data_IF_410503010966
#
_entry.id   IF_410503010966
#
_cell.length_a   1.000
_cell.length_b   1.000
_cell.length_c   1.000
_cell.angle_alpha   90.00
_cell.angle_beta   90.00
_cell.angle_gamma   90.00
#
_symmetry.space_group_name_H-M   'P 1'
#
loop_
_entity.id
_entity.type
_entity.pdbx_description
1 polymer ?
#
# COMPACT_ATOMS: atom_id res chain seq x y z
N UNK A 1 -4.28 10.21 -1.74
CA UNK A 1 -2.64 10.32 -1.00
C UNK A 1 -1.67 9.63 -1.17
N UNK A 2 -0.50 10.14 -1.37
CA UNK A 2 0.31 9.25 -1.96
C UNK A 2 0.98 8.89 -0.78
N UNK A 3 1.25 7.45 -1.33
CA UNK A 3 1.86 6.11 -0.65
C UNK A 3 3.41 5.52 -1.41
N UNK A 4 4.48 5.33 -0.49
CA UNK A 4 5.36 4.94 -1.07
C UNK A 4 5.21 3.46 -0.95
N UNK A 5 5.67 2.37 -1.58
CA UNK A 5 6.35 0.95 -1.50
C UNK A 5 7.47 0.93 -0.34
N UNK A 6 7.01 0.63 1.27
CA UNK A 6 8.32 0.00 1.87
C UNK A 6 8.63 -1.29 2.15
N UNK A 7 7.86 -2.41 2.17
CA UNK A 7 7.97 -4.02 2.12
C UNK A 7 7.02 -4.37 1.12
N UNK A 8 7.33 -5.74 0.96
CA UNK A 8 6.53 -7.15 0.61
C UNK A 8 6.52 -8.37 1.04
N UNK A 9 5.67 -8.74 1.31
CA UNK A 9 5.59 -10.09 1.80
C UNK A 9 4.42 -10.71 0.69
N UNK A 10 5.21 -12.08 0.68
CA UNK A 10 4.21 -13.08 -0.02
C UNK A 10 3.05 -13.98 1.30
N UNK A 11 2.09 -14.12 0.30
CA UNK A 11 1.31 -14.98 1.48
C UNK A 11 0.39 -16.22 0.27
N UNK A 12 0.99 -16.55 0.53
CA UNK A 12 0.89 -17.79 -0.19
C UNK A 12 0.78 -17.53 -2.31
N UNK A 13 -0.45 -17.16 -2.53
CA UNK A 13 -0.13 -16.71 -4.07
C UNK A 13 -0.73 -15.56 -4.10
N UNK A 14 -0.62 -14.70 -3.28
CA UNK A 14 -1.33 -13.39 -3.43
C UNK A 14 0.20 -12.32 -2.76
N UNK A 15 0.67 -11.05 -3.45
CA UNK A 15 1.45 -10.50 -2.93
C UNK A 15 1.20 -9.03 -2.48
N UNK A 16 1.39 -9.22 -0.89
CA UNK A 16 1.03 -8.38 -0.51
C UNK A 16 1.84 -6.99 -0.05
N UNK A 17 2.11 -5.81 -0.23
CA UNK A 17 3.06 -4.60 0.02
C UNK A 17 2.60 -3.75 1.37
N UNK A 18 3.41 -2.67 1.89
CA UNK A 18 3.07 -2.42 2.68
C UNK A 18 3.57 -0.98 2.17
N UNK A 19 2.79 0.24 2.39
CA UNK A 19 3.23 1.21 1.51
C UNK A 19 2.82 2.46 2.68
N UNK A 20 3.92 3.29 2.99
CA UNK A 20 4.14 4.48 3.29
C UNK A 20 3.46 5.62 3.31
N UNK A 21 2.74 6.26 3.80
CA UNK A 21 2.15 7.63 3.50
C UNK A 21 2.97 8.85 3.39
N UNK A 22 3.23 9.66 2.11
CA UNK A 22 3.74 10.71 2.44
C UNK A 22 3.89 12.02 3.05
N UNK A 23 2.72 11.77 3.12
CA UNK A 23 2.09 13.25 4.33
C UNK A 23 1.99 13.33 5.88
N UNK A 24 2.80 13.93 5.96
CA UNK A 24 2.70 14.60 7.88
C UNK A 24 1.07 14.16 7.93
N UNK A 25 1.34 13.65 9.62
CA UNK A 25 -0.25 13.75 9.94
C UNK A 25 -1.09 12.78 9.17
N UNK A 26 -1.10 12.09 9.02
CA UNK A 26 -2.48 11.04 8.24
C UNK A 26 -1.71 9.27 8.13
N UNK A 27 -2.68 8.75 8.16
CA UNK A 27 -2.43 6.95 8.54
C UNK A 27 -1.01 6.91 7.76
N UNK A 28 -0.25 6.72 8.60
CA UNK A 28 1.31 6.24 7.80
C UNK A 28 1.95 5.30 7.45
N UNK A 29 0.60 4.12 7.45
CA UNK A 29 1.10 2.78 6.51
C UNK A 29 -0.81 2.61 6.49
N UNK A 30 -0.39 1.34 5.37
CA UNK A 30 -1.34 1.07 4.45
C UNK A 30 -0.93 -0.42 4.00
N UNK A 31 -1.59 -1.72 4.07
CA UNK A 31 -1.36 -2.45 2.96
C UNK A 31 -2.34 -3.14 2.32
N UNK A 32 -2.03 -3.21 0.93
CA UNK A 32 -2.36 -3.32 -0.39
C UNK A 32 -1.91 -4.90 -0.49
N UNK A 33 -3.19 -5.86 -1.61
CA UNK A 33 -2.91 -6.68 -2.21
C UNK A 33 -2.81 -5.93 -3.59
N UNK A 34 -1.58 -6.97 -4.53
CA UNK A 34 -2.02 -6.73 -5.92
C UNK A 34 -1.40 -7.72 -6.79
N UNK A 35 -2.06 -8.04 -7.57
CA UNK A 35 -1.74 -9.30 -8.71
C UNK A 35 -0.62 -9.06 -9.72
N UNK A 36 -0.34 -7.42 -9.64
CA UNK A 36 0.91 -7.04 -10.36
C UNK A 36 1.98 -6.48 -9.20
N UNK A 37 3.34 -6.97 -9.44
CA UNK A 37 4.46 -6.44 -9.00
C UNK A 37 4.66 -5.25 -8.80
N UNK A 38 4.76 -4.98 -7.51
CA UNK A 38 5.10 -3.21 -7.24
C UNK A 38 6.66 -3.22 -7.11
N UNK A 39 7.30 -2.46 -7.59
CA UNK A 39 8.99 -2.19 -7.03
C UNK A 39 9.17 -1.37 -5.56
N UNK A 40 9.07 -2.36 -4.95
CA UNK A 40 10.25 -1.61 -3.61
C UNK A 40 11.11 -0.32 -3.30
N UNK A 41 10.36 0.68 -2.64
CA UNK A 41 11.56 2.23 -2.66
C UNK A 41 11.32 3.23 -3.89
N UNK A 42 10.30 2.19 -5.31
CA UNK A 42 10.75 3.08 -6.26
C UNK A 42 9.11 3.55 -6.66
N UNK A 43 8.37 2.52 -6.39
CA UNK A 43 6.58 2.90 -6.54
C UNK A 43 5.98 3.72 -5.43
N UNK A 44 5.51 4.87 -6.18
CA UNK A 44 4.54 5.37 -5.72
C UNK A 44 3.00 5.31 -6.14
N UNK A 45 1.82 5.10 -4.74
CA UNK A 45 0.62 4.73 -5.43
C UNK A 45 -0.20 6.26 -4.95
N UNK A 46 -1.37 6.09 -5.66
CA UNK A 46 -2.33 7.29 -4.82
C UNK A 46 -3.49 6.97 -4.29
N UNK A 47 -3.54 7.15 -2.96
CA UNK A 47 -4.91 6.17 -2.35
C UNK A 47 -5.79 7.16 -2.35
N UNK A 48 -7.27 6.51 -2.92
CA UNK A 48 -8.34 7.04 -2.22
C UNK A 48 -9.09 6.65 -1.04
N UNK A 49 -8.98 6.89 -0.14
CA UNK A 49 -9.94 6.21 1.27
C UNK A 49 -11.29 6.41 1.35
N UNK A 50 -11.98 6.91 0.22
CA UNK A 50 -13.22 7.11 0.56
C UNK A 50 -13.92 5.74 -0.37
N UNK A 51 -12.85 5.35 -1.80
CA UNK A 51 -13.36 4.34 -2.38
C UNK A 51 -12.65 3.24 -1.86
N UNK A 52 -11.78 2.82 -1.05
CA UNK A 52 -11.05 2.02 -0.91
C UNK A 52 -10.17 1.68 -2.36
N UNK A 53 -9.42 2.67 -2.76
CA UNK A 53 -9.27 2.30 -4.09
C UNK A 53 -7.78 2.74 -4.22
N UNK A 54 -6.90 2.23 -4.59
CA UNK A 54 -5.35 2.71 -5.07
C UNK A 54 -4.94 2.80 -6.55
N UNK A 55 -4.30 3.63 -7.33
CA UNK A 55 -3.77 3.79 -8.45
C UNK A 55 -2.34 4.01 -8.40
N UNK A 56 -1.90 3.65 -9.69
CA UNK A 56 -0.60 4.62 -9.64
C UNK A 56 -0.56 6.08 -9.43
N UNK A 57 0.59 6.28 -8.89
CA UNK A 57 0.53 8.25 -9.03
C UNK A 57 1.18 8.59 -10.52
N UNK A 58 1.14 7.34 -11.78
CA UNK A 58 0.75 8.54 -12.73
C UNK A 58 -0.54 8.38 -13.36
N UNK A 59 -1.60 7.96 -12.40
CA UNK A 59 -3.00 8.27 -12.99
C UNK A 59 -3.28 6.75 -13.36
N UNK A 60 -2.69 5.53 -13.64
CA UNK A 60 -2.84 3.64 -14.26
C UNK A 60 -3.76 3.02 -12.97
N UNK A 61 -4.73 2.75 -13.44
CA UNK A 61 -5.83 2.39 -12.74
C UNK A 61 -4.81 0.86 -12.16
N UNK A 62 -4.49 0.68 -10.81
CA UNK A 62 -4.08 -0.79 -10.55
C UNK A 62 -5.19 -0.89 -9.63
N UNK A 63 -5.24 -2.52 -10.07
CA UNK A 63 -6.53 -3.31 -9.39
C UNK A 63 -6.01 -3.79 -7.87
N UNK A 64 -5.53 -2.63 -6.96
CA UNK A 64 -5.22 -2.47 -5.58
C UNK A 64 -6.66 -2.76 -4.52
N UNK A 65 -6.49 -3.68 -3.93
CA UNK A 65 -7.49 -3.81 -2.79
C UNK A 65 -6.58 -3.45 -1.46
N UNK A 66 -7.21 -1.99 -0.43
CA UNK A 66 -6.75 -1.87 0.24
C UNK A 66 -7.04 -2.84 1.70
N UNK A 67 -6.49 -3.15 2.17
CA UNK A 67 -6.77 -4.35 3.10
C UNK A 67 -6.97 -3.97 4.78
N UNK A 68 -5.85 -2.55 4.69
CA UNK A 68 -5.64 -1.86 6.52
C UNK A 68 -5.36 -0.87 6.10
N UNK A 69 -5.58 0.13 7.28
CA UNK A 69 -5.06 0.73 7.50
C UNK A 69 -4.95 1.70 9.17
N UNK A 70 -3.18 1.87 8.65
CA UNK A 70 -3.21 2.22 10.93
C UNK A 70 -1.90 3.41 10.80
N UNK A 71 -1.77 3.90 11.75
CA UNK A 71 -1.16 5.19 12.32
C UNK A 71 0.36 4.36 12.44
N UNK A 72 1.11 3.75 13.10
CA UNK A 72 1.73 2.67 13.45
C UNK A 72 1.64 1.46 12.81
N UNK A 73 3.21 1.20 12.40
CA UNK A 73 3.51 -0.04 12.04
C UNK A 73 3.42 -0.71 13.45
N UNK A 74 2.53 -2.03 13.53
CA UNK A 74 2.34 -2.86 14.56
C UNK A 74 2.99 -4.32 13.93
N UNK A 75 4.41 -4.96 14.66
CA UNK A 75 5.21 -5.74 14.27
C UNK A 75 3.93 -7.24 14.16
N UNK A 76 2.67 -7.07 15.14
CA UNK A 76 1.77 -8.12 14.91
C UNK A 76 1.53 -8.46 13.59
N UNK A 77 1.71 -7.85 12.31
CA UNK A 77 1.62 -8.57 11.14
C UNK A 77 2.14 -9.66 10.38
N UNK A 78 3.12 -10.12 11.31
CA UNK A 78 4.22 -10.98 11.28
C UNK A 78 3.74 -12.31 11.88
N UNK A 79 2.46 -12.18 12.56
CA UNK A 79 2.14 -13.51 13.32
C UNK A 79 1.40 -14.70 12.42
#
# INVERSE_FOLDING_TARGET
>A
MRYKIIDVYQNENITSYIAKCLKLHSPQFIIIESAQTLCLNLDIIEVDHQQSKATWATGEEISLKILHSFDSFDQNYLS
#
